data_IF_344074737593
#
_entry.id   IF_344074737593
#
_cell.length_a   1.000
_cell.length_b   1.000
_cell.length_c   1.000
_cell.angle_alpha   90.00
_cell.angle_beta   90.00
_cell.angle_gamma   90.00
#
_symmetry.space_group_name_H-M   'P 1'
#
loop_
_entity.id
_entity.type
_entity.pdbx_description
1 polymer ?
#
# COMPACT_ATOMS: atom_id res chain seq x y z
N UNK A 1 36.43 71.36 46.28
CA UNK A 1 35.79 70.71 44.97
C UNK A 1 36.06 69.34 44.85
N UNK A 2 35.18 68.77 44.52
CA UNK A 2 35.14 67.49 44.92
C UNK A 2 35.21 66.48 43.31
N UNK A 3 36.47 65.60 43.71
CA UNK A 3 36.26 64.54 42.26
C UNK A 3 35.77 63.25 42.68
N UNK A 4 34.96 62.90 41.73
CA UNK A 4 34.37 61.51 42.15
C UNK A 4 35.06 60.64 41.27
N UNK A 5 35.57 59.63 41.94
CA UNK A 5 36.40 57.86 41.45
C UNK A 5 35.01 57.23 41.28
N UNK A 6 34.43 56.66 39.74
CA UNK A 6 33.39 55.72 40.09
C UNK A 6 34.21 54.28 39.82
N UNK A 7 33.57 53.35 40.82
CA UNK A 7 34.21 51.94 41.00
C UNK A 7 33.56 51.38 39.85
N UNK A 8 34.15 50.24 38.71
CA UNK A 8 33.59 49.83 37.89
C UNK A 8 33.96 48.31 38.74
N UNK A 9 32.51 47.63 38.78
CA UNK A 9 32.82 46.50 39.67
C UNK A 9 32.27 45.23 38.16
N UNK A 10 33.14 44.45 37.38
CA UNK A 10 33.08 43.10 36.38
C UNK A 10 32.21 42.22 37.79
N UNK A 11 31.32 42.01 37.18
CA UNK A 11 29.95 41.03 37.74
C UNK A 11 30.51 39.83 36.53
N UNK A 12 31.40 38.75 36.36
CA UNK A 12 31.61 37.50 35.52
C UNK A 12 29.95 36.57 36.35
N UNK A 13 29.11 37.01 35.26
CA UNK A 13 28.12 35.89 35.16
C UNK A 13 28.25 34.46 34.49
N UNK A 14 28.80 33.27 35.22
CA UNK A 14 28.78 32.51 34.31
C UNK A 14 27.41 31.80 34.20
N UNK A 15 27.19 32.25 32.82
CA UNK A 15 26.00 31.31 32.16
C UNK A 15 26.32 29.70 32.10
N UNK A 16 25.57 29.24 32.72
CA UNK A 16 25.67 27.57 32.79
C UNK A 16 24.68 27.36 31.94
N UNK A 17 24.61 27.31 30.34
CA UNK A 17 23.80 26.53 29.41
C UNK A 17 23.47 25.18 29.67
N UNK A 18 22.00 25.01 30.74
CA UNK A 18 21.24 23.59 30.80
C UNK A 18 20.93 22.79 29.43
N UNK A 19 21.91 22.57 28.56
CA UNK A 19 21.61 21.41 27.87
C UNK A 19 20.28 20.46 28.52
N UNK A 20 19.53 21.20 28.37
CA UNK A 20 18.07 20.29 28.42
C UNK A 20 18.26 19.20 27.89
N UNK A 21 18.62 17.90 28.05
CA UNK A 21 18.32 17.21 27.13
C UNK A 21 17.04 16.15 26.93
N UNK A 22 16.28 17.00 26.20
CA UNK A 22 15.61 16.30 25.54
C UNK A 22 15.32 14.58 25.72
N UNK A 23 14.85 14.02 26.38
CA UNK A 23 14.45 12.79 26.66
C UNK A 23 13.89 12.16 25.24
N UNK A 24 14.48 11.85 24.23
CA UNK A 24 14.22 10.94 22.92
C UNK A 24 13.13 10.23 23.31
N UNK A 25 12.26 10.34 23.13
CA UNK A 25 10.91 8.92 23.39
C UNK A 25 10.98 8.22 22.74
N UNK A 26 11.52 6.84 23.11
CA UNK A 26 11.77 5.25 22.91
C UNK A 26 10.92 5.11 21.30
N UNK A 27 11.86 5.19 19.79
CA UNK A 27 11.25 5.35 18.92
C UNK A 27 10.24 3.71 18.49
N UNK A 28 9.64 4.44 18.34
CA UNK A 28 8.14 3.27 18.09
C UNK A 28 8.26 2.06 17.58
N UNK A 29 8.68 1.05 17.96
CA UNK A 29 8.31 -0.03 17.36
C UNK A 29 7.65 -0.41 15.98
N UNK A 30 8.57 -1.09 15.04
CA UNK A 30 7.53 -1.05 13.70
C UNK A 30 7.64 -2.62 13.25
N UNK A 31 6.98 -3.30 13.00
CA UNK A 31 6.68 -4.76 12.46
C UNK A 31 6.62 -4.47 11.16
N UNK A 32 7.12 -5.45 10.35
CA UNK A 32 6.74 -5.64 8.88
C UNK A 32 6.53 -7.02 8.77
N UNK A 33 5.40 -7.32 8.20
CA UNK A 33 5.06 -8.27 7.46
C UNK A 33 5.30 -8.71 6.13
N UNK A 34 5.33 -10.17 5.42
CA UNK A 34 5.53 -9.86 4.31
C UNK A 34 5.16 -11.80 4.00
N UNK A 35 4.62 -11.74 2.90
CA UNK A 35 4.32 -13.24 2.55
C UNK A 35 5.24 -14.03 1.19
N UNK A 36 5.10 -15.43 1.56
CA UNK A 36 5.54 -15.89 0.62
C UNK A 36 4.34 -17.24 0.47
N UNK A 37 3.38 -17.13 -0.56
CA UNK A 37 2.06 -17.92 -0.55
C UNK A 37 1.37 -17.60 0.42
N UNK A 38 0.92 -18.98 1.45
CA UNK A 38 0.49 -18.55 2.57
C UNK A 38 1.09 -18.13 4.01
N UNK A 39 2.64 -18.14 3.48
CA UNK A 39 3.44 -18.14 4.71
C UNK A 39 3.72 -16.71 4.90
N UNK A 40 3.17 -16.29 6.23
CA UNK A 40 3.54 -14.82 6.37
C UNK A 40 4.48 -14.60 7.69
N UNK A 41 5.72 -13.96 7.19
CA UNK A 41 7.12 -13.77 7.94
C UNK A 41 7.03 -12.07 8.72
N UNK A 42 7.21 -12.12 10.01
CA UNK A 42 7.62 -11.36 10.51
C UNK A 42 9.23 -11.03 10.32
N UNK A 43 9.27 -9.36 10.49
CA UNK A 43 10.29 -8.88 10.85
C UNK A 43 10.13 -7.70 11.44
N UNK A 44 11.54 -7.53 12.75
CA UNK A 44 11.56 -6.09 12.88
C UNK A 44 12.07 -5.36 12.14
N UNK A 45 11.79 -3.61 12.07
CA UNK A 45 11.91 -3.22 11.09
C UNK A 45 13.02 -1.70 12.22
N UNK A 46 14.62 -2.22 11.87
CA UNK A 46 15.02 -1.26 12.29
C UNK A 46 15.44 0.59 11.26
N UNK A 47 14.37 0.95 11.81
CA UNK A 47 14.25 2.26 11.26
C UNK A 47 15.74 3.54 11.43
N UNK A 48 16.39 3.26 12.26
CA UNK A 48 17.65 3.84 12.31
C UNK A 48 19.02 2.95 11.79
N UNK A 49 19.06 2.11 11.02
CA UNK A 49 19.45 1.07 10.91
C UNK A 49 19.58 0.81 9.24
N UNK A 50 18.20 1.20 9.04
CA UNK A 50 17.59 0.77 7.84
C UNK A 50 17.63 -1.05 7.56
N UNK A 51 17.44 -1.38 8.51
CA UNK A 51 17.95 -2.78 8.77
C UNK A 51 16.66 -3.79 8.62
N UNK A 52 16.37 -4.36 8.04
CA UNK A 52 14.92 -5.78 8.31
C UNK A 52 15.77 -6.91 8.96
N UNK A 53 15.10 -7.37 9.81
CA UNK A 53 15.16 -8.28 11.15
C UNK A 53 14.30 -9.89 10.99
N UNK A 54 14.75 -10.54 9.92
CA UNK A 54 13.71 -11.52 10.21
C UNK A 54 13.34 -12.47 11.60
N UNK A 55 12.28 -12.53 11.96
CA UNK A 55 11.71 -13.60 12.34
C UNK A 55 10.91 -14.85 12.57
N UNK A 56 9.75 -15.30 12.99
CA UNK A 56 9.19 -16.08 13.16
C UNK A 56 7.83 -15.76 11.68
N UNK A 57 7.46 -17.23 11.33
CA UNK A 57 6.30 -16.90 10.23
C UNK A 57 5.43 -17.76 10.83
N UNK A 58 4.00 -17.84 10.50
CA UNK A 58 2.58 -18.02 10.49
C UNK A 58 1.98 -18.51 9.33
N UNK A 59 1.82 -19.99 9.12
CA UNK A 59 1.18 -20.24 7.71
C UNK A 59 -0.32 -20.49 7.77
N UNK A 60 -1.00 -19.61 7.03
CA UNK A 60 -2.24 -19.71 6.71
C UNK A 60 -2.88 -20.61 5.91
N UNK A 61 -4.40 -20.81 5.66
CA UNK A 61 -4.58 -21.44 4.88
C UNK A 61 -5.14 -20.85 3.90
N UNK A 62 -4.17 -20.79 2.68
CA UNK A 62 -4.30 -20.44 1.29
C UNK A 62 -3.60 -19.28 1.30
N UNK A 63 -2.80 -18.95 -0.06
CA UNK A 63 -2.40 -17.77 -0.63
C UNK A 63 -2.91 -16.71 -0.16
N UNK A 64 -1.84 -15.68 0.73
CA UNK A 64 -2.16 -14.28 0.85
C UNK A 64 -2.16 -13.39 -0.13
N UNK A 65 -3.46 -12.85 -0.06
CA UNK A 65 -3.96 -12.22 -1.20
C UNK A 65 -3.92 -10.36 -0.52
N UNK A 66 -4.40 -9.92 0.73
CA UNK A 66 -4.49 -8.59 1.26
C UNK A 66 -4.36 -8.94 2.73
N UNK A 67 -4.03 -7.72 3.60
CA UNK A 67 -3.77 -8.05 4.99
C UNK A 67 -4.15 -6.35 5.21
N UNK A 68 -5.20 -6.50 6.77
CA UNK A 68 -5.42 -5.00 6.89
C UNK A 68 -4.95 -4.79 8.63
N UNK A 69 -4.13 -3.62 9.40
CA UNK A 69 -4.20 -3.65 11.07
C UNK A 69 -5.54 -2.87 11.10
N UNK A 70 -6.26 -3.76 12.61
CA UNK A 70 -7.11 -3.28 13.70
C UNK A 70 -6.50 -2.00 13.95
N UNK A 71 -7.19 -0.51 13.54
CA UNK A 71 -6.83 0.66 14.81
C UNK A 71 -5.81 0.54 15.72
N UNK A 72 -6.24 -0.22 16.75
CA UNK A 72 -5.54 -1.05 17.87
C UNK A 72 -4.55 -1.23 17.60
N UNK A 73 -3.87 -1.83 16.39
CA UNK A 73 -2.22 -2.78 16.31
C UNK A 73 -2.39 -3.50 16.90
N UNK A 74 -3.14 -4.39 17.91
CA UNK A 74 -3.19 -5.50 18.38
C UNK A 74 -3.81 -6.69 17.40
N UNK A 75 -4.12 -6.23 16.50
CA UNK A 75 -4.83 -7.31 15.29
C UNK A 75 -4.36 -6.88 13.59
N UNK A 76 -4.04 -8.04 13.01
CA UNK A 76 -4.10 -7.85 11.75
C UNK A 76 -5.00 -9.01 10.92
N UNK A 77 -5.81 -8.45 10.08
CA UNK A 77 -6.84 -9.27 9.38
C UNK A 77 -6.45 -9.60 8.10
N UNK A 78 -6.23 -10.22 7.64
CA UNK A 78 -5.60 -11.28 6.79
C UNK A 78 -7.07 -12.16 5.68
N UNK A 79 -6.73 -11.73 4.10
CA UNK A 79 -8.00 -12.59 3.42
C UNK A 79 -6.87 -13.31 2.58
N UNK A 80 -7.13 -14.74 2.16
CA UNK A 80 -6.16 -15.56 1.80
C UNK A 80 -7.35 -16.51 0.81
N UNK A 81 -6.29 -17.38 -0.13
CA UNK A 81 -6.96 -18.25 -0.79
C UNK A 81 -6.29 -19.09 -1.48
N UNK A 82 -6.73 -20.07 -1.83
CA UNK A 82 -6.24 -21.42 -2.49
C UNK A 82 -6.15 -20.84 -4.25
N UNK A 83 -7.23 -20.34 -4.50
CA UNK A 83 -6.86 -19.73 -6.03
C UNK A 83 -5.84 -18.41 -5.80
N UNK A 84 -5.33 -18.21 -5.19
CA UNK A 84 -4.38 -17.28 -5.20
C UNK A 84 -3.21 -16.87 -5.90
N UNK A 85 -3.11 -15.64 -7.15
CA UNK A 85 -1.79 -15.80 -7.70
C UNK A 85 -0.60 -16.30 -7.44
N UNK A 86 -0.26 -17.41 -8.28
CA UNK A 86 0.93 -17.95 -7.80
C UNK A 86 0.90 -18.99 -6.34
N UNK A 87 -0.06 -19.08 -6.29
CA UNK A 87 -0.72 -20.28 -5.24
C UNK A 87 -1.60 -20.58 -5.57
N UNK A 88 -2.15 -21.62 -6.73
CA UNK A 88 -2.82 -22.31 -6.72
C UNK A 88 -3.32 -23.67 -6.19
N UNK A 89 -4.36 -24.65 -5.81
CA UNK A 89 -4.51 -25.52 -5.06
C UNK A 89 -6.19 -25.85 -5.24
N UNK A 90 -6.21 -27.14 -6.25
CA UNK A 90 -7.60 -27.90 -6.41
C UNK A 90 -8.90 -27.78 -4.73
N UNK A 91 -9.14 -27.87 -4.68
CA UNK A 91 -10.06 -27.40 -6.10
C UNK A 91 -11.05 -26.09 -6.19
N UNK A 92 -9.85 -25.00 -5.36
CA UNK A 92 -9.73 -23.38 -5.56
C UNK A 92 -10.80 -23.00 -5.23
N UNK A 93 -11.63 -23.39 -4.06
CA UNK A 93 -12.60 -23.25 -3.35
C UNK A 93 -12.86 -22.57 -2.14
N UNK A 94 -11.58 -22.73 -1.26
CA UNK A 94 -11.18 -22.11 0.20
C UNK A 94 -10.75 -21.06 -0.09
N UNK A 95 -11.30 -20.06 0.19
CA UNK A 95 -11.26 -18.44 0.76
C UNK A 95 -11.32 -18.40 2.22
N UNK A 96 -10.72 -17.54 2.67
CA UNK A 96 -10.48 -17.02 4.33
C UNK A 96 -10.79 -15.30 4.56
N UNK A 97 -11.15 -15.35 5.55
CA UNK A 97 -10.76 -14.21 6.34
C UNK A 97 -10.44 -14.74 7.81
N UNK A 98 -9.33 -14.19 8.45
CA UNK A 98 -8.12 -14.64 9.40
C UNK A 98 -7.96 -13.29 10.18
N UNK A 99 -8.34 -13.29 11.67
CA UNK A 99 -7.39 -12.71 12.33
C UNK A 99 -6.13 -13.07 12.53
N UNK A 100 -5.37 -12.50 12.50
CA UNK A 100 -4.04 -12.85 13.86
C UNK A 100 -3.78 -11.87 15.02
N UNK A 101 -3.51 -12.39 16.37
CA UNK A 101 -3.10 -11.17 16.85
C UNK A 101 -1.34 -10.60 17.45
N UNK A 102 -1.72 -9.42 17.12
CA UNK A 102 -0.20 -8.82 17.06
C UNK A 102 0.59 -8.64 18.33
N UNK A 103 1.59 -9.44 18.95
CA UNK A 103 1.91 -9.07 20.40
C UNK A 103 1.89 -7.44 20.17
N UNK A 104 2.11 -6.72 21.29
CA UNK A 104 2.70 -5.30 21.40
C UNK A 104 4.06 -4.94 21.77
N UNK A 105 4.85 -6.31 21.95
CA UNK A 105 6.04 -5.53 22.24
C UNK A 105 6.99 -6.28 21.16
N UNK A 106 6.60 -7.56 20.73
CA UNK A 106 7.30 -8.10 19.81
C UNK A 106 7.08 -8.04 18.60
N UNK A 107 5.52 -7.88 17.98
CA UNK A 107 5.21 -7.83 16.43
C UNK A 107 4.74 -9.17 16.23
N UNK A 108 5.25 -10.28 16.62
CA UNK A 108 5.03 -11.99 16.76
C UNK A 108 3.39 -12.07 16.43
N UNK A 109 3.09 -12.75 15.35
CA UNK A 109 1.59 -12.99 15.37
C UNK A 109 1.34 -14.30 15.69
N UNK A 110 0.12 -14.57 16.47
CA UNK A 110 -0.10 -15.75 16.24
C UNK A 110 -1.98 -15.59 16.26
N UNK A 111 -2.35 -17.07 15.61
CA UNK A 111 -4.00 -17.29 14.87
C UNK A 111 -4.79 -16.56 16.52
N UNK A 112 -5.59 -15.73 15.70
CA UNK A 112 -7.04 -15.65 17.12
C UNK A 112 -8.23 -16.03 16.23
N UNK A 113 -8.75 -16.74 17.31
CA UNK A 113 -10.47 -17.29 17.08
C UNK A 113 -10.01 -18.30 15.40
N UNK A 114 -11.54 -18.45 15.13
CA UNK A 114 -11.35 -19.20 13.84
C UNK A 114 -11.25 -18.33 12.41
N UNK A 115 -11.49 -18.81 11.24
CA UNK A 115 -11.34 -18.50 10.53
C UNK A 115 -12.64 -18.72 9.80
N UNK A 116 -12.84 -17.33 8.84
CA UNK A 116 -14.25 -16.97 8.37
C UNK A 116 -14.16 -17.45 6.55
N UNK A 117 -14.62 -18.77 6.27
CA UNK A 117 -15.19 -18.94 4.71
C UNK A 117 -15.46 -17.61 4.16
N UNK A 118 -14.72 -17.03 3.22
CA UNK A 118 -15.42 -16.32 1.90
C UNK A 118 -15.95 -17.08 0.99
N UNK A 119 -16.79 -16.58 0.30
CA UNK A 119 -17.55 -16.81 -0.81
C UNK A 119 -17.08 -17.25 -2.32
N UNK A 120 -15.95 -16.31 -2.67
CA UNK A 120 -14.84 -16.64 -3.53
C UNK A 120 -13.51 -15.79 -3.36
N UNK A 121 -12.61 -16.25 -4.45
CA UNK A 121 -11.12 -15.42 -3.64
C UNK A 121 -11.34 -14.10 -4.19
N UNK A 122 -11.01 -13.38 -2.48
CA UNK A 122 -10.52 -12.07 -2.50
C UNK A 122 -9.43 -11.72 -2.88
N UNK A 123 -9.46 -10.15 -3.08
CA UNK A 123 -8.26 -9.14 -3.61
C UNK A 123 -7.65 -8.15 -2.66
N UNK A 124 -8.84 -7.65 -1.58
CA UNK A 124 -8.18 -6.70 -1.09
C UNK A 124 -8.85 -6.33 0.48
N UNK A 125 -8.61 -5.93 1.13
CA UNK A 125 -9.64 -5.86 2.21
C UNK A 125 -9.50 -4.34 3.12
N UNK A 126 -9.96 -3.97 3.76
CA UNK A 126 -9.53 -2.71 4.69
C UNK A 126 -10.38 -2.59 6.31
N UNK A 127 -10.58 -2.12 7.15
CA UNK A 127 -10.96 -1.95 8.47
C UNK A 127 -11.67 -0.83 7.67
N UNK A 128 -13.10 -0.71 8.14
CA UNK A 128 -13.26 1.17 8.22
C UNK A 128 -12.49 1.82 9.47
N UNK A 129 -12.60 3.20 9.62
CA UNK A 129 -11.83 4.03 10.75
C UNK A 129 -12.10 3.52 11.96
N UNK A 130 -13.08 3.74 12.56
CA UNK A 130 -13.11 2.86 14.12
C UNK A 130 -12.82 1.30 14.13
N UNK A 131 -12.48 0.73 13.12
CA UNK A 131 -12.73 -0.72 12.89
C UNK A 131 -13.77 -1.54 13.90
N UNK A 132 -14.49 -1.58 13.50
CA UNK A 132 -15.50 -2.14 13.91
C UNK A 132 -16.32 -3.00 12.83
N UNK A 133 -15.78 -2.72 11.95
CA UNK A 133 -16.04 -3.50 10.63
C UNK A 133 -14.71 -3.61 9.85
N UNK A 134 -14.92 -5.01 8.68
CA UNK A 134 -14.07 -5.38 7.76
C UNK A 134 -14.77 -5.30 5.92
N UNK A 135 -14.15 -4.43 5.26
CA UNK A 135 -15.04 -4.26 4.12
C UNK A 135 -13.91 -5.49 3.11
N UNK A 136 -14.34 -6.29 2.38
CA UNK A 136 -13.64 -7.07 1.76
C UNK A 136 -14.08 -7.04 0.36
N UNK A 137 -13.17 -6.48 -0.93
CA UNK A 137 -13.17 -6.07 -2.32
C UNK A 137 -12.81 -7.84 -2.88
N UNK A 138 -13.72 -8.16 -4.16
CA UNK A 138 -13.58 -9.81 -4.65
C UNK A 138 -13.82 -9.60 -6.71
N UNK A 139 -12.68 -9.52 -7.11
CA UNK A 139 -12.43 -9.27 -8.49
C UNK A 139 -13.40 -10.10 -9.30
N UNK A 140 -13.95 -11.30 -9.26
CA UNK A 140 -14.37 -11.98 -10.22
C UNK A 140 -15.27 -13.56 -9.32
N UNK A 141 -16.43 -13.44 -9.68
CA UNK A 141 -17.54 -12.23 -9.67
C UNK A 141 -17.21 -10.66 -8.93
N UNK A 142 -16.98 -9.42 -9.51
CA UNK A 142 -16.86 -8.78 -8.78
C UNK A 142 -17.92 -8.48 -8.05
N UNK A 143 -17.36 -8.21 -6.53
CA UNK A 143 -18.43 -7.84 -5.57
C UNK A 143 -17.43 -7.17 -4.20
N UNK A 144 -18.38 -6.68 -3.36
CA UNK A 144 -18.26 -6.22 -2.04
C UNK A 144 -18.48 -6.62 -1.12
N UNK A 145 -18.18 -6.82 0.55
CA UNK A 145 -18.78 -7.29 1.25
C UNK A 145 -18.20 -6.64 2.72
N UNK A 146 -19.09 -6.76 3.78
CA UNK A 146 -19.27 -5.94 5.19
C UNK A 146 -19.12 -7.22 6.04
N UNK A 147 -18.25 -7.39 6.82
CA UNK A 147 -17.83 -8.20 8.22
C UNK A 147 -17.77 -7.60 9.54
N UNK A 148 -18.74 -8.01 10.41
CA UNK A 148 -18.07 -7.22 11.77
C UNK A 148 -17.12 -7.62 12.39
N UNK A 149 -16.37 -6.85 13.34
CA UNK A 149 -15.58 -6.69 14.11
C UNK A 149 -15.94 -7.36 15.44
N UNK A 150 -15.96 -8.68 16.32
CA UNK A 150 -16.45 -8.81 17.17
C UNK A 150 -15.36 -8.26 18.31
N UNK A 151 -16.22 -7.83 19.77
CA UNK A 151 -15.72 -7.24 20.57
C UNK A 151 -14.13 -7.76 21.32
N UNK A 152 -14.05 -9.21 21.18
CA UNK A 152 -12.27 -9.64 21.26
C UNK A 152 -11.91 -9.56 20.10
N UNK A 153 -11.73 -8.94 18.74
CA UNK A 153 -10.92 -8.74 17.64
C UNK A 153 -11.26 -9.67 16.42
N UNK A 154 -11.88 -10.32 16.81
CA UNK A 154 -12.25 -11.97 16.06
C UNK A 154 -13.24 -11.41 14.60
N UNK A 155 -13.09 -11.69 13.04
CA UNK A 155 -14.22 -11.62 12.56
C UNK A 155 -15.64 -12.04 12.97
N UNK A 156 -16.52 -10.89 12.54
CA UNK A 156 -17.79 -11.82 13.03
C UNK A 156 -18.86 -11.76 11.71
N UNK A 157 -19.65 -11.76 12.21
CA UNK A 157 -21.23 -12.17 10.74
C UNK A 157 -20.90 -11.03 9.69
N UNK A 158 -20.92 -11.37 8.43
CA UNK A 158 -21.46 -10.51 7.34
C UNK A 158 -22.83 -9.79 7.30
N UNK A 159 -22.82 -8.46 7.04
CA UNK A 159 -23.69 -7.15 7.09
C UNK A 159 -24.47 -7.38 5.94
N UNK A 160 -25.32 -7.48 6.60
CA UNK A 160 -26.33 -8.19 5.39
C UNK A 160 -27.11 -6.72 4.79
N UNK A 161 -26.40 -6.27 3.10
CA UNK A 161 -26.99 -5.00 2.67
C UNK A 161 -28.57 -5.12 2.65
N UNK A 162 -28.90 -4.04 2.37
CA UNK A 162 -30.73 -3.88 1.96
C UNK A 162 -30.93 -3.76 0.78
N UNK A 163 -30.22 -4.33 -0.19
CA UNK A 163 -29.95 -4.26 -1.51
C UNK A 163 -28.98 -5.01 -2.62
N UNK A 164 -28.74 -5.44 -3.51
CA UNK A 164 -27.64 -5.80 -4.58
C UNK A 164 -27.17 -4.38 -4.20
N UNK A 165 -25.41 -4.63 -4.70
CA UNK A 165 -24.27 -3.62 -4.20
C UNK A 165 -24.36 -3.53 -6.07
N UNK A 166 -24.09 -2.34 -6.49
CA UNK A 166 -23.22 -2.10 -7.65
C UNK A 166 -21.98 -1.97 -7.38
N UNK A 167 -21.22 -3.27 -7.97
CA UNK A 167 -19.53 -3.28 -7.58
C UNK A 167 -18.77 -3.46 -8.90
N UNK A 168 -19.42 -2.76 -10.05
CA UNK A 168 -18.63 -2.63 -11.05
C UNK A 168 -18.08 -3.90 -11.39
N UNK A 169 -17.06 -3.70 -12.24
CA UNK A 169 -16.34 -4.78 -12.58
C UNK A 169 -15.01 -4.95 -12.77
N UNK A 170 -14.58 -6.05 -11.92
CA UNK A 170 -13.18 -6.25 -10.83
C UNK A 170 -13.09 -5.27 -10.10
N UNK A 171 -13.43 -5.57 -9.14
CA UNK A 171 -13.16 -5.02 -7.14
C UNK A 171 -11.91 -4.66 -7.46
N UNK A 172 -10.85 -4.06 -7.11
CA UNK A 172 -9.77 -4.63 -6.65
C UNK A 172 -9.53 -3.40 -5.59
N UNK A 173 -9.39 -2.54 -4.92
CA UNK A 173 -8.96 -1.87 -3.50
C UNK A 173 -11.00 -1.50 -2.71
N UNK A 174 -11.22 -1.33 -1.78
CA UNK A 174 -12.36 -0.97 -0.90
C UNK A 174 -11.48 -0.23 -0.02
N UNK A 175 -11.81 1.33 0.18
CA UNK A 175 -11.43 1.95 1.43
C UNK A 175 -12.57 2.33 1.93
N UNK A 176 -12.49 3.24 3.52
CA UNK A 176 -13.54 3.89 3.37
C UNK A 176 -12.38 5.63 3.69
N UNK A 177 -13.78 6.56 3.25
CA UNK A 177 -12.74 8.04 3.76
C UNK A 177 -12.40 7.84 5.15
N UNK A 178 -11.28 9.05 5.42
CA UNK A 178 -11.35 9.62 6.42
C UNK A 178 -12.07 9.41 7.43
N UNK A 179 -13.23 10.42 7.02
CA UNK A 179 -14.01 11.02 7.64
C UNK A 179 -15.07 9.49 8.38
N UNK A 180 -15.22 8.54 7.73
CA UNK A 180 -15.81 7.37 7.53
C UNK A 180 -17.21 7.21 7.30
N UNK A 181 -17.46 8.74 6.22
CA UNK A 181 -18.86 8.51 5.78
C UNK A 181 -19.17 8.21 4.37
N UNK A 182 -18.06 7.67 3.47
CA UNK A 182 -17.73 7.13 2.32
C UNK A 182 -17.55 6.06 2.58
N UNK A 183 -17.58 4.92 1.17
CA UNK A 183 -17.07 3.93 0.83
C UNK A 183 -16.72 3.58 -0.52
N UNK A 184 -15.37 3.50 -0.83
CA UNK A 184 -14.93 4.05 -2.05
C UNK A 184 -14.48 2.79 -2.60
N UNK A 185 -15.19 2.04 -3.82
CA UNK A 185 -14.71 0.88 -4.32
C UNK A 185 -14.30 0.78 -5.55
N UNK A 186 -12.65 1.10 -5.82
CA UNK A 186 -11.78 0.51 -6.95
C UNK A 186 -12.15 -0.48 -8.24
N UNK A 187 -12.76 0.21 -9.07
CA UNK A 187 -12.99 -1.03 -10.10
C UNK A 187 -12.15 -0.82 -11.24
N UNK A 188 -11.25 -1.75 -12.02
CA UNK A 188 -10.73 -1.71 -12.44
C UNK A 188 -11.07 -1.93 -13.79
N UNK A 189 -12.11 -2.48 -13.88
CA UNK A 189 -12.62 -2.84 -15.13
C UNK A 189 -11.27 -3.96 -16.31
N UNK A 190 -11.79 -4.14 -17.19
CA UNK A 190 -10.93 -5.43 -17.83
C UNK A 190 -9.68 -4.53 -19.09
N UNK A 191 -8.71 -5.02 -19.69
CA UNK A 191 -8.37 -4.33 -20.80
C UNK A 191 -9.04 -5.02 -21.89
N UNK A 192 -8.78 -4.42 -22.62
CA UNK A 192 -9.58 -4.77 -23.81
C UNK A 192 -8.52 -5.94 -24.99
N UNK A 193 -8.99 -7.42 -25.71
CA UNK A 193 -8.80 -7.84 -26.18
C UNK A 193 -9.14 -7.82 -27.66
N UNK A 194 -8.18 -8.92 -28.70
CA UNK A 194 -8.51 -8.95 -30.50
C UNK A 194 -10.07 -9.30 -29.97
N UNK A 195 -10.65 -10.03 -29.57
CA UNK A 195 -11.70 -10.81 -29.21
C UNK A 195 -13.21 -10.07 -28.70
N UNK A 196 -12.45 -9.54 -27.55
CA UNK A 196 -13.57 -8.44 -26.42
C UNK A 196 -13.21 -7.28 -26.29
N UNK A 197 -14.22 -6.48 -26.63
CA UNK A 197 -13.99 -4.69 -26.06
C UNK A 197 -13.15 -4.33 -24.71
N UNK A 198 -12.64 -3.97 -23.98
CA UNK A 198 -12.51 -2.92 -22.72
C UNK A 198 -13.69 -3.10 -22.22
N UNK A 199 -13.62 -3.10 -20.57
CA UNK A 199 -14.64 -3.53 -19.99
C UNK A 199 -13.96 -1.98 -18.75
N UNK A 200 -15.22 -1.39 -18.49
CA UNK A 200 -15.16 -0.25 -17.91
C UNK A 200 -14.51 0.24 -16.73
N UNK A 201 -13.94 1.00 -16.38
CA UNK A 201 -13.41 0.86 -14.38
C UNK A 201 -13.70 2.12 -14.17
N UNK A 202 -14.39 1.81 -12.74
CA UNK A 202 -14.95 2.78 -11.76
C UNK A 202 -14.24 3.05 -10.64
N UNK A 203 -14.66 4.16 -9.82
CA UNK A 203 -14.50 4.36 -8.89
C UNK A 203 -15.95 4.24 -8.03
N UNK A 204 -16.27 3.63 -7.23
CA UNK A 204 -17.99 3.12 -7.17
C UNK A 204 -17.54 3.69 -5.50
N UNK A 205 -18.64 4.75 -5.17
CA UNK A 205 -18.44 6.09 -4.09
C UNK A 205 -19.63 5.52 -3.48
N UNK A 206 -20.13 5.51 -2.58
CA UNK A 206 -21.19 4.47 -1.91
C UNK A 206 -21.18 5.33 -0.11
N UNK A 207 -22.35 5.58 -0.03
CA UNK A 207 -22.71 6.47 1.54
C UNK A 207 -22.27 5.30 2.26
N UNK A 208 -21.84 5.52 3.45
CA UNK A 208 -21.32 4.46 4.54
C UNK A 208 -21.72 4.50 5.63
N UNK A 209 -22.80 4.03 6.42
CA UNK A 209 -23.29 4.61 7.33
C UNK A 209 -23.68 2.74 8.48
N UNK A 210 -23.18 2.57 9.30
CA UNK A 210 -23.09 1.27 10.13
C UNK A 210 -22.94 0.37 9.64
N UNK A 211 -22.25 0.16 8.84
CA UNK A 211 -21.70 -0.95 7.72
C UNK A 211 -22.67 -0.83 6.53
N UNK A 212 -23.32 -0.26 6.30
CA UNK A 212 -23.83 0.02 5.00
C UNK A 212 -24.02 0.57 4.02
N UNK A 213 -24.00 0.10 2.88
CA UNK A 213 -23.14 0.99 1.71
C UNK A 213 -24.82 1.12 0.54
N UNK A 214 -24.72 2.62 0.81
CA UNK A 214 -26.19 2.93 -0.40
C UNK A 214 -25.58 4.31 -1.05
N UNK A 215 -26.99 4.46 -1.64
CA UNK A 215 -26.73 5.83 -2.87
C UNK A 215 -25.46 6.08 -3.77
N UNK A 216 -24.79 4.50 -4.40
CA UNK A 216 -23.82 4.26 -4.94
C UNK A 216 -24.04 5.23 -6.18
N UNK A 217 -22.59 6.44 -6.35
CA UNK A 217 -21.95 7.16 -7.47
C UNK A 217 -21.08 6.65 -8.00
N UNK A 218 -21.02 6.50 -9.52
CA UNK A 218 -20.08 6.44 -10.15
C UNK A 218 -19.36 7.51 -11.26
N UNK A 219 -18.03 7.75 -10.44
CA UNK A 219 -16.91 8.44 -10.67
C UNK A 219 -16.03 7.44 -11.98
N UNK A 220 -16.38 8.07 -13.07
CA UNK A 220 -15.61 6.91 -14.51
C UNK A 220 -15.58 7.59 -15.47
N UNK A 221 -14.81 8.51 -15.76
CA UNK A 221 -13.89 9.38 -17.00
C UNK A 221 -14.08 8.72 -18.21
N UNK A 222 -14.52 9.15 -18.95
CA UNK A 222 -14.77 8.54 -20.45
C UNK A 222 -15.73 7.57 -20.31
N UNK A 223 -16.15 7.42 -19.84
CA UNK A 223 -16.99 6.22 -19.59
C UNK A 223 -16.85 5.20 -18.93
N UNK A 224 -15.53 5.18 -18.35
CA UNK A 224 -14.84 4.00 -17.25
C UNK A 224 -14.10 3.63 -18.64
N UNK A 225 -13.52 4.16 -19.35
CA UNK A 225 -12.88 3.50 -21.22
C UNK A 225 -11.74 4.08 -20.47
N UNK A 226 -10.10 3.14 -20.89
CA UNK A 226 -9.03 3.72 -20.48
C UNK A 226 -9.04 4.03 -19.25
N UNK A 227 -9.50 4.08 -18.33
CA UNK A 227 -9.41 4.44 -16.59
C UNK A 227 -8.61 3.49 -15.87
N UNK A 228 -9.33 2.57 -16.15
CA UNK A 228 -7.97 1.36 -15.35
C UNK A 228 -7.91 1.86 -13.95
N UNK A 229 -8.33 2.28 -13.32
CA UNK A 229 -7.75 2.58 -11.65
C UNK A 229 -7.52 1.86 -10.96
N UNK A 230 -6.43 1.29 -9.82
CA UNK A 230 -6.05 0.42 -9.09
C UNK A 230 -6.03 0.56 -7.23
N UNK A 231 -5.45 1.84 -7.26
CA UNK A 231 -5.22 1.98 -5.65
C UNK A 231 -5.83 3.34 -5.56
N UNK A 232 -5.63 3.99 -4.62
CA UNK A 232 -5.59 5.19 -4.11
C UNK A 232 -5.43 5.44 -2.66
N UNK A 233 -4.78 6.07 -2.44
CA UNK A 233 -4.64 6.72 -1.03
C UNK A 233 -5.00 8.33 -0.82
N UNK A 234 -5.38 8.49 0.69
CA UNK A 234 -5.87 9.72 1.16
C UNK A 234 -4.61 11.06 1.86
N UNK A 235 -4.85 12.18 1.49
CA UNK A 235 -3.89 13.00 2.05
C UNK A 235 -4.29 12.92 3.78
N UNK A 236 -3.56 12.89 4.73
CA UNK A 236 -3.71 12.91 6.34
C UNK A 236 -4.34 13.87 6.43
N UNK A 237 -4.02 14.98 5.67
CA UNK A 237 -5.01 16.09 6.78
C UNK A 237 -6.02 17.50 5.54
N UNK A 238 -5.22 16.75 4.25
CA UNK A 238 -5.97 18.09 3.62
C UNK A 238 -7.60 16.79 2.46
N UNK A 239 -8.58 17.95 1.81
CA UNK A 239 -9.54 17.16 1.06
C UNK A 239 -9.02 16.36 -0.19
N UNK A 240 -7.65 15.61 -0.23
CA UNK A 240 -7.27 15.65 -1.49
C UNK A 240 -7.42 13.56 -1.44
N UNK A 241 -7.34 13.28 -2.72
CA UNK A 241 -7.52 11.93 -2.97
C UNK A 241 -6.59 11.65 -4.24
N UNK A 242 -5.51 10.40 -4.13
CA UNK A 242 -4.99 10.38 -4.87
C UNK A 242 -4.95 8.66 -5.61
N UNK A 243 -4.76 8.53 -7.25
CA UNK A 243 -5.99 7.24 -7.76
C UNK A 243 -4.73 6.96 -8.48
N UNK A 244 -4.12 5.49 -8.24
CA UNK A 244 -2.95 5.44 -9.11
C UNK A 244 -3.87 4.56 -10.62
N UNK A 245 -3.55 4.81 -11.87
CA UNK A 245 -4.37 4.59 -12.86
C UNK A 245 -3.64 3.03 -13.84
N UNK A 246 -3.62 2.39 -13.90
CA UNK A 246 -2.81 1.13 -13.55
C UNK A 246 -2.54 1.02 -15.29
N UNK A 247 -3.63 1.39 -16.56
CA UNK A 247 -3.42 1.36 -17.24
C UNK A 247 -2.79 2.26 -17.95
N UNK A 248 -2.55 3.65 -17.77
CA UNK A 248 -2.29 4.60 -18.75
C UNK A 248 -1.10 4.91 -18.10
N UNK A 249 -0.29 4.38 -16.64
CA UNK A 249 0.60 5.15 -16.01
C UNK A 249 0.43 6.54 -15.71
N UNK A 250 -1.07 6.94 -15.02
CA UNK A 250 -0.78 7.93 -14.11
C UNK A 250 -1.41 8.03 -13.17
N UNK A 251 -0.95 9.13 -12.19
CA UNK A 251 -1.31 9.56 -10.96
C UNK A 251 -2.63 10.44 -11.24
N UNK A 252 -4.14 10.51 -10.82
CA UNK A 252 -5.43 11.04 -10.87
C UNK A 252 -5.38 11.29 -9.07
N UNK A 253 -5.28 13.14 -9.41
CA UNK A 253 -6.22 13.61 -7.90
C UNK A 253 -7.67 13.58 -8.03
N UNK A 254 -8.43 14.11 -6.74
CA UNK A 254 -9.45 14.18 -6.85
C UNK A 254 -9.58 14.92 -5.17
N UNK A 255 -10.94 16.17 -5.18
CA UNK A 255 -11.15 16.60 -4.05
C UNK A 255 -12.09 16.18 -3.61
N UNK A 256 -12.16 16.07 -1.94
CA UNK A 256 -12.99 16.21 -1.17
C UNK A 256 -13.89 17.32 -0.85
N UNK A 257 -14.85 17.22 -1.61
CA UNK A 257 -15.44 18.85 -1.18
C UNK A 257 -17.40 18.17 -0.74
N UNK A 258 -17.24 19.30 0.26
CA UNK A 258 -18.84 18.84 0.97
C UNK A 258 -19.32 17.22 1.37
N UNK A 259 -18.09 17.09 2.04
CA UNK A 259 -18.42 15.32 2.37
C UNK A 259 -18.35 14.47 1.02
N UNK A 260 -18.34 14.80 -0.17
CA UNK A 260 -18.69 13.81 -1.43
C UNK A 260 -16.84 13.72 -2.10
N UNK A 261 -16.51 12.99 -3.19
CA UNK A 261 -15.40 12.98 -3.75
C UNK A 261 -16.10 13.78 -5.24
N UNK A 262 -15.59 15.44 -5.66
CA UNK A 262 -15.67 15.63 -6.73
C UNK A 262 -15.54 14.71 -7.72
N UNK A 263 -16.20 14.78 -8.93
CA UNK A 263 -15.87 13.41 -10.04
C UNK A 263 -15.04 14.08 -10.77
N UNK A 264 -14.40 15.32 -10.92
CA UNK A 264 -13.65 16.15 -11.79
C UNK A 264 -12.10 15.46 -10.84
N UNK A 265 -11.54 15.60 -12.31
CA UNK A 265 -9.71 15.35 -11.82
C UNK A 265 -9.72 16.69 -11.35
N UNK A 266 -8.57 16.65 -10.87
CA UNK A 266 -8.16 17.82 -10.68
C UNK A 266 -6.93 18.02 -10.82
N UNK A 267 -6.13 16.69 -10.88
CA UNK A 267 -4.91 17.07 -11.80
C UNK A 267 -4.40 15.73 -11.83
N UNK A 268 -3.97 15.21 -13.31
CA UNK A 268 -3.37 14.60 -14.08
C UNK A 268 -1.58 14.55 -13.73
N UNK A 269 -0.77 13.34 -13.23
CA UNK A 269 0.47 13.10 -13.56
C UNK A 269 0.53 12.29 -13.95
N UNK A 270 2.01 12.28 -14.87
CA UNK A 270 3.30 10.72 -15.42
C UNK A 270 3.36 10.25 -14.48
N UNK A 271 3.40 8.33 -14.39
CA UNK A 271 3.98 8.20 -13.36
C UNK A 271 5.76 7.27 -13.68
N UNK A 272 6.20 7.46 -15.15
CA UNK A 272 6.43 6.86 -15.70
C UNK A 272 8.23 8.10 -15.99
N UNK A 273 9.34 7.68 -16.02
CA UNK A 273 10.32 8.57 -16.36
C UNK A 273 10.60 8.96 -17.74
N UNK A 274 10.10 7.58 -18.50
CA UNK A 274 9.52 8.58 -20.13
C UNK A 274 8.09 7.73 -19.97
N UNK A 275 7.22 8.82 -20.40
CA UNK A 275 6.29 8.78 -20.40
C UNK A 275 5.53 7.99 -22.08
N UNK A 276 6.45 8.58 -22.64
CA UNK A 276 6.09 8.43 -24.23
C UNK A 276 6.89 7.08 -24.79
N UNK A 277 7.79 6.19 -23.98
CA UNK A 277 8.04 5.09 -24.00
C UNK A 277 7.50 4.40 -23.43
N UNK A 278 6.16 3.66 -23.50
CA UNK A 278 5.92 2.92 -22.53
C UNK A 278 5.94 1.03 -23.04
N UNK A 279 6.91 0.78 -22.66
CA UNK A 279 6.79 -0.47 -22.65
C UNK A 279 5.45 -1.78 -22.38
N UNK A 280 5.87 -2.85 -23.27
CA UNK A 280 4.41 -3.28 -22.74
C UNK A 280 4.27 -4.26 -21.73
N UNK A 281 3.50 -4.59 -21.25
CA UNK A 281 2.50 -4.37 -20.12
C UNK A 281 3.49 -3.66 -18.81
N UNK A 282 3.70 -2.41 -19.27
CA UNK A 282 3.88 -1.47 -17.98
C UNK A 282 2.89 -0.74 -17.21
N UNK A 283 2.94 -0.84 -16.42
CA UNK A 283 1.58 -0.51 -15.57
C UNK A 283 1.91 -0.17 -14.00
N UNK A 284 1.14 1.17 -13.83
CA UNK A 284 1.27 1.56 -12.48
C UNK A 284 0.77 0.65 -11.50
N UNK A 285 1.06 0.91 -10.17
CA UNK A 285 0.99 -0.01 -8.93
C UNK A 285 0.63 1.07 -7.63
N UNK A 286 0.88 0.22 -6.60
CA UNK A 286 0.48 0.95 -5.36
C UNK A 286 0.51 2.10 -5.33
N UNK A 287 0.36 3.35 -4.27
CA UNK A 287 -0.16 4.74 -4.25
C UNK A 287 0.21 4.93 -2.71
N UNK A 288 1.47 5.38 -1.73
CA UNK A 288 0.90 6.03 -0.81
C UNK A 288 1.43 7.45 -0.46
N UNK A 289 0.90 8.17 0.07
CA UNK A 289 1.19 9.64 0.64
C UNK A 289 2.03 9.25 2.05
N UNK A 290 3.22 10.59 2.32
CA UNK A 290 3.92 10.48 3.11
C UNK A 290 3.03 10.44 4.24
N UNK A 291 3.36 9.76 5.56
CA UNK A 291 3.34 10.65 6.88
C UNK A 291 2.77 11.88 7.13
N UNK A 292 3.55 12.88 6.69
CA UNK A 292 3.96 14.20 6.72
C UNK A 292 2.98 15.02 4.97
N UNK A 293 2.83 14.42 4.48
CA UNK A 293 1.39 14.71 3.42
C UNK A 293 2.10 15.67 2.21
N UNK A 294 3.42 15.70 3.05
CA UNK A 294 4.19 16.64 1.81
C UNK A 294 4.68 15.68 0.52
N UNK A 295 4.33 14.92 0.33
CA UNK A 295 4.92 14.06 -0.79
C UNK A 295 4.14 12.86 -1.29
N UNK A 296 4.18 12.22 -2.46
CA UNK A 296 3.18 11.04 -3.09
C UNK A 296 4.01 10.24 -3.32
N UNK A 297 4.03 8.80 -3.19
CA UNK A 297 4.98 7.91 -3.85
C UNK A 297 4.00 6.44 -4.44
N UNK A 298 4.18 6.46 -5.91
CA UNK A 298 3.52 5.31 -6.76
C UNK A 298 4.24 4.30 -7.41
N UNK A 299 4.16 3.09 -7.74
CA UNK A 299 5.26 2.12 -8.27
C UNK A 299 4.98 1.87 -9.25
N UNK A 300 6.02 2.00 -10.42
CA UNK A 300 5.72 1.23 -11.58
C UNK A 300 6.29 0.32 -11.99
N UNK A 301 5.68 -0.49 -12.56
CA UNK A 301 6.29 -2.32 -12.83
C UNK A 301 5.82 -2.60 -14.20
N UNK A 302 6.73 -3.30 -14.43
CA UNK A 302 6.99 -4.19 -15.79
C UNK A 302 7.44 -5.33 -15.57
N UNK A 303 7.18 -6.72 -16.37
CA UNK A 303 7.39 -8.19 -15.96
C UNK A 303 7.01 -8.73 -17.48
N UNK A 304 7.12 -8.21 -18.51
CA UNK A 304 6.83 -8.89 -20.11
C UNK A 304 8.42 -9.67 -20.22
N UNK A 305 8.40 -10.70 -20.22
CA UNK A 305 9.49 -11.73 -21.15
C UNK A 305 9.35 -11.70 -22.34
N UNK A 306 10.73 -12.23 -23.12
CA UNK A 306 10.48 -12.28 -24.29
C UNK A 306 12.05 -13.65 -24.15
N UNK A 307 11.78 -14.67 -25.31
CA UNK A 307 12.40 -15.61 -25.29
C UNK A 307 14.06 -15.27 -26.07
N UNK A 308 15.13 -15.88 -25.36
CA UNK A 308 16.88 -15.24 -25.12
C UNK A 308 17.38 -16.63 -25.52
N UNK A 309 17.91 -16.87 -26.03
CA UNK A 309 18.89 -18.16 -25.92
C UNK A 309 18.03 -19.39 -24.96
N UNK A 310 16.66 -19.48 -25.44
CA UNK A 310 16.13 -20.66 -25.16
C UNK A 310 15.35 -20.68 -23.27
N UNK A 311 15.41 -19.12 -22.90
CA UNK A 311 15.16 -18.59 -21.88
C UNK A 311 14.19 -17.81 -21.72
N UNK A 312 13.41 -17.18 -20.81
CA UNK A 312 12.19 -15.95 -21.17
C UNK A 312 13.04 -15.25 -20.04
N UNK A 313 13.16 -14.35 -20.58
CA UNK A 313 14.20 -13.35 -20.18
C UNK A 313 13.16 -11.81 -20.13
N UNK A 314 13.74 -10.90 -18.96
CA UNK A 314 12.81 -9.51 -19.54
C UNK A 314 12.93 -8.79 -20.37
N UNK A 315 12.24 -8.46 -21.01
CA UNK A 315 11.90 -7.73 -22.04
C UNK A 315 12.49 -5.91 -21.97
N UNK A 316 12.47 -5.67 -20.63
CA UNK A 316 12.55 -4.33 -20.34
C UNK A 316 11.30 -3.75 -20.21
N UNK A 317 11.62 -2.43 -19.16
CA UNK A 317 10.15 -1.20 -18.58
C UNK A 317 10.96 -0.92 -17.25
N UNK A 318 10.44 0.03 -17.20
CA UNK A 318 10.30 0.60 -15.53
C UNK A 318 10.16 -0.29 -15.04
N UNK A 319 10.86 -0.40 -12.80
CA UNK A 319 10.77 -1.00 -12.06
C UNK A 319 11.52 -0.01 -10.86
N UNK A 320 10.12 1.42 -10.50
CA UNK A 320 10.63 2.48 -10.15
C UNK A 320 9.64 2.40 -9.04
N UNK A 321 10.05 3.55 -7.79
CA UNK A 321 9.33 4.27 -6.97
C UNK A 321 9.31 5.63 -7.48
N UNK A 322 8.44 6.43 -8.42
CA UNK A 322 8.12 7.39 -8.24
C UNK A 322 7.79 8.51 -7.63
N UNK A 323 8.50 9.10 -6.85
CA UNK A 323 8.64 10.56 -5.98
C UNK A 323 7.75 11.80 -6.63
N UNK A 324 6.71 12.22 -5.69
CA UNK A 324 5.71 13.28 -6.36
C UNK A 324 6.57 14.40 -4.89
N UNK A 325 6.45 15.51 -5.31
CA UNK A 325 6.06 16.69 -3.98
C UNK A 325 4.86 17.53 -4.36
N UNK A 326 4.17 17.21 -3.26
CA UNK A 326 2.60 17.86 -3.06
C UNK A 326 2.40 19.28 -2.73
N UNK A 327 1.99 19.98 -4.11
CA UNK A 327 1.70 21.28 -3.36
C UNK A 327 0.76 21.72 -2.72
N UNK A 328 1.44 22.34 -1.32
CA UNK A 328 0.40 21.92 -0.40
C UNK A 328 -0.83 23.04 -0.01
N UNK A 329 -0.92 24.15 -1.37
CA UNK A 329 -2.10 24.86 -1.21
C UNK A 329 -3.15 23.86 -2.67
N UNK A 330 -2.92 23.29 -3.00
CA UNK A 330 -3.71 22.73 -4.44
C UNK A 330 -3.67 21.35 -4.27
N UNK A 331 -2.75 20.53 -3.85
CA UNK A 331 -2.50 18.90 -4.05
C UNK A 331 -2.12 18.35 -5.57
N UNK A 332 -1.73 19.37 -5.99
CA UNK A 332 -1.23 18.82 -7.13
C UNK A 332 0.32 18.17 -7.24
N UNK A 333 0.27 16.82 -7.56
CA UNK A 333 1.31 16.07 -7.17
C UNK A 333 2.61 16.64 -8.77
N UNK A 334 3.74 16.45 -8.05
CA UNK A 334 4.71 16.62 -9.20
C UNK A 334 5.81 15.47 -9.21
N UNK A 335 6.25 15.18 -10.10
CA UNK A 335 7.61 14.12 -10.02
C UNK A 335 8.67 14.65 -9.75
N UNK A 336 9.65 14.11 -8.95
CA UNK A 336 11.05 14.62 -8.20
C UNK A 336 11.68 13.63 -8.22
N UNK A 337 11.53 12.43 -8.88
CA UNK A 337 12.52 11.19 -8.66
C UNK A 337 11.89 9.84 -9.40
N UNK A 338 12.23 9.07 -9.88
CA UNK A 338 12.13 7.73 -10.53
C UNK A 338 13.48 7.21 -9.64
N UNK A 339 12.89 6.61 -8.24
CA UNK A 339 13.61 5.19 -7.84
C UNK A 339 13.64 3.91 -8.11
N UNK A 340 15.04 4.10 -8.85
CA UNK A 340 15.10 2.27 -9.75
C UNK A 340 14.87 0.98 -7.91
N UNK A 341 14.37 1.01 -8.66
CA UNK A 341 13.83 -0.70 -7.02
C UNK A 341 15.27 -1.83 -6.90
N UNK A 342 15.75 -1.89 -8.30
CA UNK A 342 16.79 -2.96 -8.14
C UNK A 342 16.52 -4.29 -8.50
N UNK A 343 14.82 -4.55 -8.71
CA UNK A 343 14.65 -5.89 -8.64
C UNK A 343 13.34 -5.53 -9.76
N UNK A 344 12.50 -6.67 -10.41
CA UNK A 344 11.66 -6.64 -10.90
C UNK A 344 10.12 -6.54 -10.47
N UNK A 345 9.32 -6.12 -10.97
CA UNK A 345 7.98 -5.97 -10.55
C UNK A 345 7.53 -5.60 -9.12
N UNK A 346 7.79 -4.09 -8.55
CA UNK A 346 7.40 -3.88 -7.44
C UNK A 346 5.93 -3.84 -7.33
N UNK A 347 5.41 -4.96 -6.66
CA UNK A 347 4.07 -5.26 -6.76
C UNK A 347 3.16 -4.20 -5.54
N UNK A 348 3.68 -4.11 -4.85
CA UNK A 348 3.65 -3.19 -3.26
C UNK A 348 4.96 -2.48 -2.58
N UNK A 349 4.60 -1.30 -1.51
CA UNK A 349 5.55 -0.85 -1.10
C UNK A 349 4.64 -0.07 0.00
N UNK A 350 5.51 -0.62 0.83
CA UNK A 350 5.01 0.60 2.34
C UNK A 350 5.74 1.56 3.11
N UNK A 351 5.30 2.60 3.59
CA UNK A 351 6.27 3.98 4.25
C UNK A 351 6.03 3.70 5.82
N UNK A 352 7.49 3.59 6.61
CA UNK A 352 7.80 3.50 7.95
C UNK A 352 6.92 4.40 8.41
N UNK A 353 5.95 4.49 9.30
CA UNK A 353 4.87 5.15 10.50
C UNK A 353 5.83 6.67 10.82
N UNK A 354 7.01 6.73 10.97
CA UNK A 354 8.13 8.14 11.11
C UNK A 354 8.38 8.73 9.61
N UNK A 355 8.12 8.05 8.64
CA UNK A 355 8.16 8.69 7.16
C UNK A 355 9.75 8.41 7.07
N UNK A 356 10.84 7.77 7.32
CA UNK A 356 12.01 7.86 6.78
C UNK A 356 12.65 6.47 6.76
N UNK A 357 11.45 5.43 5.75
CA UNK A 357 11.79 4.33 5.56
C UNK A 357 10.71 3.88 4.55
N UNK A 358 10.96 3.35 3.26
CA UNK A 358 10.30 2.92 2.21
C UNK A 358 10.70 1.47 1.73
N UNK A 359 9.89 0.43 2.09
CA UNK A 359 10.26 -0.82 1.97
C UNK A 359 9.43 -1.34 0.54
N UNK A 360 9.82 -2.12 -0.37
CA UNK A 360 9.39 -2.19 -1.69
C UNK A 360 9.41 -3.79 -2.02
N UNK A 361 8.13 -4.66 -2.16
CA UNK A 361 8.37 -5.96 -1.98
C UNK A 361 8.16 -6.42 -3.91
N UNK A 362 9.16 -7.35 -4.17
CA UNK A 362 8.95 -8.10 -5.77
C UNK A 362 8.75 -9.68 -5.52
N UNK A 363 7.53 -9.58 -5.77
CA UNK A 363 7.04 -11.15 -5.90
C UNK A 363 7.58 -12.24 -7.27
N UNK A 364 8.19 -12.08 -7.90
CA UNK A 364 8.79 -13.38 -8.61
C UNK A 364 10.37 -12.89 -8.63
N UNK A 365 11.00 -14.40 -8.68
CA UNK A 365 12.24 -14.01 -9.83
C UNK A 365 12.06 -14.10 -10.91
N UNK A 366 13.26 -13.35 -12.01
CA UNK A 366 12.64 -13.12 -12.80
C UNK A 366 14.45 -12.60 -13.40
N UNK A 367 14.65 -13.56 -14.91
CA UNK A 367 15.94 -13.90 -15.42
C UNK A 367 15.95 -12.45 -16.02
N UNK A 368 17.21 -11.84 -16.45
CA UNK A 368 17.59 -10.70 -17.26
C UNK A 368 18.66 -10.97 -18.04
N UNK A 369 18.94 -9.69 -18.92
CA UNK A 369 19.60 -10.35 -20.05
C UNK A 369 20.92 -9.04 -18.96
N UNK A 370 22.26 -9.84 -19.37
CA UNK A 370 23.41 -9.23 -18.51
C UNK A 370 24.63 -9.04 -19.64
N UNK A 371 24.40 -8.04 -20.42
CA UNK A 371 25.51 -8.58 -21.85
C UNK A 371 24.86 -9.74 -22.63
N UNK A 372 25.50 -10.72 -23.15
CA UNK A 372 25.70 -12.19 -23.92
C UNK A 372 25.45 -13.29 -22.77
N UNK A 373 25.01 -12.75 -21.29
CA UNK A 373 24.96 -13.64 -20.41
C UNK A 373 23.33 -13.15 -19.79
N UNK A 374 22.94 -14.38 -18.64
CA UNK A 374 21.44 -14.85 -18.35
C UNK A 374 21.78 -14.51 -16.85
N UNK A 375 21.38 -13.32 -16.30
CA UNK A 375 21.15 -13.38 -14.63
C UNK A 375 19.87 -13.42 -14.23
N UNK A 376 19.56 -14.40 -13.00
CA UNK A 376 18.58 -13.77 -12.14
C UNK A 376 18.38 -12.73 -10.88
N UNK A 377 17.43 -12.30 -11.42
CA UNK A 377 17.29 -11.03 -10.39
C UNK A 377 16.23 -12.39 -9.41
N UNK A 378 16.20 -12.02 -7.69
CA UNK A 378 15.29 -12.51 -7.08
C UNK A 378 14.13 -11.90 -6.89
N UNK A 379 13.42 -12.57 -6.31
CA UNK A 379 12.29 -12.09 -5.28
C UNK A 379 12.53 -11.33 -4.19
N UNK A 380 12.16 -10.72 -3.61
CA UNK A 380 12.35 -10.10 -2.51
C UNK A 380 11.97 -8.32 -1.69
N UNK A 381 12.80 -8.04 -0.94
CA UNK A 381 12.53 -6.48 -0.62
C UNK A 381 13.74 -5.82 -0.93
N UNK A 382 13.14 -4.53 -0.75
CA UNK A 382 14.23 -3.45 -0.97
C UNK A 382 13.89 -2.19 -0.44
N UNK A 383 14.99 -1.89 0.81
CA UNK A 383 14.92 -0.63 1.64
C UNK A 383 15.54 0.51 0.94
N UNK A 384 14.51 1.39 1.20
CA UNK A 384 15.09 2.79 0.96
C UNK A 384 14.52 3.79 2.29
N UNK A 385 15.77 4.56 2.47
CA UNK A 385 15.91 5.81 3.05
C UNK A 385 14.92 6.90 2.64
N UNK A 386 14.46 7.52 3.23
CA UNK A 386 13.35 8.98 3.12
C UNK A 386 14.11 10.14 2.93
N UNK A 387 14.93 10.99 2.40
CA UNK A 387 15.51 12.28 2.63
C UNK A 387 14.40 13.22 3.04
N UNK A 388 14.34 14.11 3.62
CA UNK A 388 13.79 15.41 3.93
C UNK A 388 13.10 16.00 3.08
N UNK A 389 13.71 15.83 1.73
CA UNK A 389 12.76 16.15 0.13
C UNK A 389 12.08 15.65 -0.15
N UNK A 390 11.86 14.13 0.32
CA UNK A 390 10.87 13.24 -0.19
C UNK A 390 11.58 12.20 -1.14
N UNK A 391 13.30 12.65 -1.17
CA UNK A 391 13.45 11.78 -2.32
C UNK A 391 14.14 10.21 -1.59
N UNK A 392 14.20 9.34 -2.31
CA UNK A 392 14.69 7.75 -2.01
C UNK A 392 15.83 7.60 -2.43
N UNK A 393 16.83 7.07 -1.38
CA UNK A 393 18.19 6.30 -1.55
C UNK A 393 17.99 5.17 -0.97
N UNK A 394 18.38 4.14 -2.18
CA UNK A 394 18.67 2.63 -2.18
C UNK A 394 19.57 2.36 -0.58
N UNK A 395 19.21 1.31 0.03
CA UNK A 395 19.99 0.94 1.08
C UNK A 395 20.55 -0.29 1.15
N UNK A 396 19.40 -1.11 0.54
CA UNK A 396 19.99 -2.51 0.62
C UNK A 396 18.64 -3.23 0.28
N UNK A 397 19.11 -4.74 -0.50
CA UNK A 397 18.04 -6.04 -0.67
C UNK A 397 17.82 -6.73 -0.14
N UNK A 398 16.67 -7.49 0.22
CA UNK A 398 16.81 -8.73 0.38
C UNK A 398 16.13 -10.00 -0.33
N UNK A 399 16.85 -10.98 -0.80
CA UNK A 399 16.27 -12.17 -1.66
C UNK A 399 15.49 -13.14 -1.00
N UNK A 400 14.83 -13.22 -1.21
CA UNK A 400 13.78 -13.91 -0.68
C UNK A 400 13.31 -15.04 -1.17
N UNK A 401 13.64 -16.65 -1.01
CA UNK A 401 13.35 -17.54 -2.08
C UNK A 401 11.79 -17.51 -1.91
N UNK A 402 11.07 -18.01 -3.26
CA UNK A 402 9.44 -17.92 -3.09
C UNK A 402 9.01 -19.17 -3.57
N UNK A 403 10.51 -20.22 -4.17
CA UNK A 403 10.02 -21.58 -4.82
C UNK A 403 9.03 -21.67 -5.80
N UNK A 404 7.81 -22.24 -5.52
CA UNK A 404 6.52 -22.54 -6.34
C UNK A 404 5.56 -21.49 -5.89
N UNK A 405 5.58 -20.45 -5.29
CA UNK A 405 4.88 -19.35 -4.91
C UNK A 405 5.50 -18.21 -5.38
N UNK A 406 4.79 -17.05 -4.77
CA UNK A 406 5.21 -15.76 -5.28
C UNK A 406 5.18 -14.89 -3.73
N UNK A 407 5.33 -14.13 -3.48
CA UNK A 407 5.32 -12.45 -2.92
C UNK A 407 4.24 -12.24 -3.26
N UNK A 408 3.04 -11.41 -2.28
CA UNK A 408 1.60 -11.16 -2.73
C UNK A 408 1.44 -9.66 -1.97
N UNK A 409 2.23 -9.41 -1.24
CA UNK A 409 1.26 -8.50 -0.17
C UNK A 409 2.76 -8.68 1.04
N UNK A 410 2.68 -6.93 1.37
CA UNK A 410 3.62 -6.61 2.58
C UNK A 410 2.85 -5.28 2.98
N UNK A 411 3.16 -5.28 4.68
CA UNK A 411 2.95 -4.32 4.86
C UNK A 411 3.60 -3.72 6.53
N UNK A 412 3.44 -2.39 7.06
CA UNK A 412 4.04 -1.81 8.41
C UNK A 412 3.20 -1.69 9.17
N UNK A 413 3.32 -2.49 10.38
CA UNK A 413 2.72 -1.80 11.01
C UNK A 413 3.27 -1.29 12.44
N UNK A 414 3.34 0.00 13.02
CA UNK A 414 3.46 0.63 14.48
C UNK A 414 2.74 0.08 15.66
N UNK A 415 3.69 -0.59 16.37
CA UNK A 415 3.22 -1.55 17.56
C UNK A 415 2.58 -0.17 18.77
N UNK A 416 1.78 -0.89 19.33
CA UNK A 416 1.38 -0.19 20.58
C UNK A 416 2.62 0.13 21.47
N UNK A 417 2.69 1.64 21.70
CA UNK A 417 3.56 1.94 22.80
C UNK A 417 2.85 1.80 24.53
#
# INVERSE_FOLDING_TARGET
MVSRRTFLSLVAGSMAASRLASAQQPAQKVALYANVGPELTHYDVDVAGAELIKRETVTLTGGIQYAWPHKSRRYLYVASSNAAPGYVREPQTDHFLTALAIDPKTGALTKHGDPIRLPQRPIHLSTDIPSENILVAFPNPSAVRVYRINKDGTPGEEVKQPGPIEAGIYAHQIRTTPDNKLAILVTRGNEGTPAKPEDPGALKVFDYKDALLSNEVSIAPNGGKEFGPRHLDFHPTKPWMYVSIETQNKMYTYRMENGRINPEIAYRAETLAEPNNIRARQAAGTVHVHPNGRFLYGANRAEQTVDYQGKKVFKGGENSIVVYAIDQSTGEPTPIQHADTHKIHPRTFHIDPSGRLLVAQHNLPVDVRDGDTIKTLPAGLSVFRIADDGKLTFVRGYDIDVGDSTMFWMGMVPLPT
#
